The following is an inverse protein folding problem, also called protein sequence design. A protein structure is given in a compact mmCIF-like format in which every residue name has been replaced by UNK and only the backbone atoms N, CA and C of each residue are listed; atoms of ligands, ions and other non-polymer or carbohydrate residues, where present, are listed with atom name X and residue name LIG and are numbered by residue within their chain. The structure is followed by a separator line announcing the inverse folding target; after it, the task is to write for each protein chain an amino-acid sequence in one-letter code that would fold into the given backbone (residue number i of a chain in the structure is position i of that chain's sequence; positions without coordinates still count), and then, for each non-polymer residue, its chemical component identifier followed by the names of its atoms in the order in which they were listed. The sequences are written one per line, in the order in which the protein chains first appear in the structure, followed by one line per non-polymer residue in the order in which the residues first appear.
data_IF_294752778344
#
_entry.id   IF_294752778344
#
_cell.length_a   1.000
_cell.length_b   1.000
_cell.length_c   1.000
_cell.angle_alpha   90.00
_cell.angle_beta   90.00
_cell.angle_gamma   90.00
#
_symmetry.space_group_name_H-M   'P 1'
#
loop_
_entity.id
_entity.type
_entity.pdbx_description
1 polymer ?
#
# COMPACT_ATOMS: atom_id res chain seq x y z
N UNK A 1 -1.86 -19.52 13.82
CA UNK A 1 -2.89 -18.72 12.86
C UNK A 1 -4.19 -18.82 13.82
N UNK A 2 -4.81 -20.03 14.09
CA UNK A 2 -5.87 -20.66 14.84
C UNK A 2 -6.41 -19.59 15.63
N UNK A 3 -5.62 -19.04 16.42
CA UNK A 3 -6.09 -17.67 17.52
C UNK A 3 -6.19 -16.64 17.05
N UNK A 4 -5.71 -16.17 16.11
CA UNK A 4 -6.13 -14.63 15.26
C UNK A 4 -7.36 -14.67 14.71
N UNK A 5 -7.89 -16.02 13.76
CA UNK A 5 -8.49 -16.49 13.05
C UNK A 5 -9.81 -16.37 14.25
N UNK A 6 -9.99 -17.40 15.14
CA UNK A 6 -10.92 -17.30 16.47
C UNK A 6 -11.14 -16.09 17.05
N UNK A 7 -10.69 -14.99 17.42
CA UNK A 7 -10.12 -13.93 18.19
C UNK A 7 -10.93 -13.07 17.22
N UNK A 8 -10.85 -12.61 15.92
CA UNK A 8 -11.64 -11.91 14.83
C UNK A 8 -12.77 -12.51 14.87
N UNK A 9 -13.20 -13.54 14.36
CA UNK A 9 -14.32 -14.20 14.71
C UNK A 9 -15.29 -13.81 15.67
N UNK A 10 -15.10 -13.93 17.04
CA UNK A 10 -15.60 -13.81 17.73
C UNK A 10 -15.90 -12.07 18.55
N UNK A 11 -14.73 -11.53 17.86
CA UNK A 11 -15.43 -9.94 18.14
C UNK A 11 -15.85 -9.22 17.08
N UNK A 12 -16.12 -9.57 15.61
CA UNK A 12 -16.37 -9.48 14.25
C UNK A 12 -18.54 -10.30 14.78
N UNK A 13 -18.36 -11.57 15.19
CA UNK A 13 -19.93 -11.72 15.43
C UNK A 13 -20.54 -11.00 16.56
N UNK A 14 -20.05 -10.52 17.82
CA UNK A 14 -20.40 -9.50 18.50
C UNK A 14 -20.74 -8.47 18.56
N UNK A 15 -20.06 -7.71 17.34
CA UNK A 15 -20.34 -6.53 16.84
C UNK A 15 -21.73 -6.19 15.78
N UNK A 16 -21.78 -7.59 15.18
CA UNK A 16 -22.81 -7.63 14.25
C UNK A 16 -24.07 -8.42 14.82
N UNK A 17 -24.01 -8.63 16.11
CA UNK A 17 -25.20 -10.05 16.69
C UNK A 17 -25.43 -11.51 15.84
N UNK A 18 -24.16 -11.95 15.24
CA UNK A 18 -23.43 -12.98 14.62
C UNK A 18 -23.85 -14.30 15.41
N UNK A 19 -23.84 -15.21 15.01
CA UNK A 19 -22.92 -16.58 15.76
C UNK A 19 -22.87 -17.13 14.51
N UNK A 20 -21.91 -18.27 14.88
CA UNK A 20 -21.16 -19.39 13.79
C UNK A 20 -19.77 -19.28 13.12
N UNK A 21 -19.80 -19.67 12.28
CA UNK A 21 -18.28 -19.58 11.63
C UNK A 21 -18.72 -18.78 10.79
N UNK A 22 -17.50 -17.75 10.41
CA UNK A 22 -16.78 -16.48 9.78
C UNK A 22 -16.17 -17.02 8.48
N UNK A 23 -14.97 -17.91 8.46
CA UNK A 23 -14.15 -18.74 7.27
C UNK A 23 -14.78 -19.41 6.69
N UNK A 24 -14.64 -19.43 5.49
CA UNK A 24 -15.03 -20.52 5.10
C UNK A 24 -14.02 -21.83 4.73
N UNK A 25 -12.42 -21.53 4.79
CA UNK A 25 -11.84 -22.39 5.16
C UNK A 25 -10.59 -22.22 6.11
N UNK A 26 -10.15 -23.97 6.40
CA UNK A 26 -8.74 -23.71 7.20
C UNK A 26 -7.61 -22.71 6.50
N UNK A 27 -7.02 -21.97 7.23
CA UNK A 27 -5.49 -21.42 6.94
C UNK A 27 -4.71 -22.61 6.14
N UNK A 28 -4.18 -22.09 4.82
CA UNK A 28 -3.41 -22.67 4.60
C UNK A 28 -1.54 -22.25 4.81
N UNK A 29 -0.49 -22.81 5.28
CA UNK A 29 0.64 -22.68 5.24
C UNK A 29 1.56 -23.05 4.47
N UNK A 30 2.22 -22.48 3.59
CA UNK A 30 2.92 -23.01 2.59
C UNK A 30 4.48 -22.63 2.31
N UNK A 31 5.99 -23.39 2.64
CA UNK A 31 6.75 -22.60 2.67
C UNK A 31 7.29 -21.88 1.05
N UNK A 32 7.62 -20.62 1.33
CA UNK A 32 8.13 -20.75 -0.01
C UNK A 32 9.74 -19.86 -0.35
N UNK A 33 10.16 -20.78 -1.33
CA UNK A 33 11.21 -20.57 -1.55
C UNK A 33 11.70 -19.03 -1.88
N UNK A 34 12.87 -18.70 -1.81
CA UNK A 34 13.30 -17.16 -2.00
C UNK A 34 13.20 -17.02 -3.90
N UNK A 35 13.58 -15.67 -4.06
CA UNK A 35 13.97 -16.07 -5.79
C UNK A 35 13.14 -15.78 -6.83
N UNK A 36 12.18 -16.44 -6.93
CA UNK A 36 11.50 -15.86 -8.26
C UNK A 36 10.07 -16.13 -7.52
N UNK A 37 10.01 -17.68 -7.05
CA UNK A 37 8.62 -17.81 -6.56
C UNK A 37 8.68 -16.92 -5.06
N UNK A 38 9.39 -16.50 -3.93
CA UNK A 38 8.90 -14.83 -3.58
C UNK A 38 8.21 -13.65 -4.20
N UNK A 39 9.11 -13.39 -5.01
CA UNK A 39 8.58 -12.40 -5.86
C UNK A 39 7.49 -12.43 -6.73
N UNK A 40 6.77 -14.00 -7.04
CA UNK A 40 5.69 -13.94 -7.88
C UNK A 40 4.76 -13.84 -7.02
N UNK A 41 5.01 -14.72 -5.72
CA UNK A 41 3.70 -14.56 -4.78
C UNK A 41 3.66 -13.32 -3.63
N UNK A 42 4.43 -12.45 -3.85
CA UNK A 42 3.85 -11.20 -3.63
C UNK A 42 3.06 -10.31 -4.59
N UNK A 43 3.51 -10.23 -5.41
CA UNK A 43 3.45 -9.89 -6.79
C UNK A 43 2.14 -10.16 -6.98
N UNK A 44 1.60 -11.33 -6.95
CA UNK A 44 0.15 -11.87 -7.02
C UNK A 44 -0.54 -11.27 -5.86
N UNK A 45 -0.28 -11.51 -4.51
CA UNK A 45 -1.22 -10.80 -3.27
C UNK A 45 -1.06 -9.17 -3.29
N UNK A 46 -0.25 -8.51 -4.15
CA UNK A 46 -0.72 -7.03 -4.28
C UNK A 46 -0.76 -6.72 -6.15
N UNK A 47 -1.58 -7.42 -6.37
CA UNK A 47 -2.54 -7.41 -7.60
C UNK A 47 -3.23 -7.99 -7.68
N UNK A 48 -3.93 -8.30 -6.22
CA UNK A 48 -5.31 -9.42 -6.18
C UNK A 48 -6.29 -7.67 -6.23
N UNK A 49 -5.91 -6.62 -5.48
CA UNK A 49 -7.07 -5.65 -5.59
C UNK A 49 -7.39 -5.02 -7.40
N UNK A 50 -6.24 -4.92 -8.14
CA UNK A 50 -7.08 -5.09 -9.37
C UNK A 50 -7.36 -5.97 -10.02
N UNK A 51 -6.92 -7.08 -9.80
CA UNK A 51 -7.46 -8.44 -10.34
C UNK A 51 -9.18 -8.77 -10.15
N UNK A 52 -9.81 -7.93 -8.89
CA UNK A 52 -10.74 -7.48 -8.09
C UNK A 52 -11.44 -6.58 -8.64
N UNK A 53 -10.88 -5.78 -9.69
CA UNK A 53 -11.31 -4.68 -9.78
C UNK A 53 -11.61 -3.46 -9.31
N UNK A 54 -10.81 -3.53 -7.82
CA UNK A 54 -10.67 -2.60 -6.92
C UNK A 54 -10.27 -1.40 -6.86
N UNK A 55 -8.93 -1.28 -7.53
CA UNK A 55 -8.50 -0.22 -8.28
C UNK A 55 -7.35 -0.47 -9.52
N UNK A 56 -7.05 0.82 -10.28
CA UNK A 56 -6.14 0.72 -11.15
C UNK A 56 -4.97 0.03 -11.15
N UNK A 57 -4.20 1.32 -10.18
CA UNK A 57 -3.03 1.23 -9.63
C UNK A 57 -2.81 0.39 -8.05
N UNK A 58 -2.03 -0.96 -8.34
CA UNK A 58 -1.68 -1.51 -7.10
C UNK A 58 -1.50 -0.67 -5.75
N UNK A 59 -0.60 -0.02 -6.05
CA UNK A 59 -0.11 1.63 -5.23
C UNK A 59 -1.79 2.36 -4.51
N UNK A 60 -2.38 1.66 -5.03
CA UNK A 60 -3.87 2.50 -4.39
C UNK A 60 -4.62 2.06 -3.15
N UNK A 61 -4.52 0.93 -3.59
CA UNK A 61 -4.78 -0.73 -2.50
C UNK A 61 -4.14 -0.47 -0.91
N UNK A 62 -4.49 0.25 -0.50
CA UNK A 62 -3.53 0.38 1.10
C UNK A 62 -3.45 -0.79 2.15
N UNK A 63 -4.14 -1.63 2.09
CA UNK A 63 -4.22 -2.96 2.78
C UNK A 63 -3.19 -3.69 2.11
N UNK A 64 -2.24 -3.22 0.90
CA UNK A 64 -1.55 -4.45 0.08
C UNK A 64 0.00 -4.03 1.07
N UNK A 65 1.03 -4.80 0.57
CA UNK A 65 2.39 -4.33 1.00
C UNK A 65 2.84 -3.06 0.26
N UNK A 66 2.52 -3.69 -0.68
CA UNK A 66 3.29 -2.24 -2.01
C UNK A 66 2.20 -0.72 -1.63
N UNK A 67 0.83 -1.17 -1.36
CA UNK A 67 0.14 0.37 -1.16
C UNK A 67 0.82 0.89 -0.01
N UNK A 68 1.52 0.04 1.20
CA UNK A 68 2.25 0.56 2.33
C UNK A 68 3.14 1.04 2.01
N UNK A 69 4.06 0.46 1.04
CA UNK A 69 5.29 0.56 0.84
C UNK A 69 5.36 2.30 0.34
N UNK A 70 4.88 2.47 0.18
CA UNK A 70 4.54 3.57 -0.95
C UNK A 70 4.39 5.11 0.00
N UNK A 71 2.65 4.41 0.75
CA UNK A 71 1.63 5.24 1.22
C UNK A 71 2.53 5.71 2.41
N UNK A 72 3.07 4.40 3.09
CA UNK A 72 4.32 4.83 4.19
C UNK A 72 2.69 4.14 5.72
N UNK A 73 1.49 3.54 5.37
CA UNK A 73 0.90 2.92 6.23
C UNK A 73 0.99 4.06 7.80
N UNK A 74 0.29 2.85 8.59
CA UNK A 74 -0.43 4.17 10.05
C UNK A 74 0.74 4.69 10.68
N UNK A 75 1.99 4.00 10.57
CA UNK A 75 3.14 5.21 11.35
C UNK A 75 3.89 6.02 10.21
N UNK A 76 3.59 5.87 8.72
CA UNK A 76 3.77 7.24 8.11
C UNK A 76 5.21 6.45 7.62
N UNK A 77 5.86 5.70 7.76
CA UNK A 77 7.39 4.98 7.40
C UNK A 77 6.91 4.42 6.32
N UNK A 78 6.58 3.24 6.48
CA UNK A 78 6.04 2.10 5.63
C UNK A 78 7.18 1.46 5.82
N UNK A 79 8.14 1.00 6.84
CA UNK A 79 9.97 0.57 7.27
C UNK A 79 9.44 -0.88 6.83
N UNK A 80 8.41 -1.79 7.77
CA UNK A 80 8.43 -3.00 7.78
C UNK A 80 8.01 -3.62 6.48
N UNK A 81 6.76 -2.74 5.31
CA UNK A 81 6.45 -3.11 4.47
C UNK A 81 7.43 -3.35 3.16
N UNK A 82 8.68 -2.21 2.73
CA UNK A 82 9.84 -2.37 2.76
C UNK A 82 10.53 -3.07 2.51
N UNK A 83 10.93 -3.24 4.02
CA UNK A 83 12.04 -4.56 4.40
C UNK A 83 11.54 -5.92 3.89
N UNK A 84 9.98 -6.44 4.10
CA UNK A 84 9.50 -7.40 3.38
C UNK A 84 9.80 -7.16 1.65
N UNK A 85 9.61 -6.66 1.28
CA UNK A 85 9.46 -6.40 -0.34
C UNK A 85 10.67 -6.84 -0.55
N UNK A 86 11.90 -6.20 0.23
CA UNK A 86 13.49 -6.60 -0.26
C UNK A 86 13.73 -7.65 0.23
N UNK A 87 13.37 -8.39 1.14
CA UNK A 87 13.34 -9.65 1.27
C UNK A 87 12.68 -10.62 0.00
N UNK A 88 11.74 -10.52 -0.48
CA UNK A 88 11.15 -10.64 -1.50
C UNK A 88 12.02 -10.64 -2.79
N UNK A 89 12.06 -9.59 -2.93
CA UNK A 89 12.66 -9.37 -4.25
C UNK A 89 14.32 -9.87 -3.81
N UNK A 90 15.04 -10.20 -2.72
CA UNK A 90 16.47 -9.78 -2.61
C UNK A 90 17.54 -11.07 -2.07
N UNK A 91 16.52 -12.00 -1.57
CA UNK A 91 16.97 -12.82 -0.59
C UNK A 91 18.07 -13.59 -0.46
N UNK A 92 17.04 -14.47 -2.29
CA UNK A 92 18.58 -15.20 -3.21
C UNK A 92 19.95 -14.44 -3.63
N UNK A 93 19.65 -13.14 -2.98
CA UNK A 93 21.33 -12.37 -3.54
C UNK A 93 21.89 -12.48 -2.22
N UNK A 94 21.57 -12.68 -0.95
CA UNK A 94 21.93 -12.72 0.06
C UNK A 94 22.04 -11.97 0.76
N UNK A 95 20.46 -10.53 0.04
CA UNK A 95 20.51 -9.12 0.96
C UNK A 95 19.77 -9.67 2.17
N UNK A 96 20.00 -8.30 3.07
CA UNK A 96 19.17 -8.50 4.34
C UNK A 96 18.22 -8.07 3.63
N UNK A 97 16.92 -8.56 5.09
CA UNK A 97 15.51 -7.78 4.83
C UNK A 97 15.51 -6.67 5.69
N UNK A 98 16.37 -5.63 4.98
CA UNK A 98 16.40 -3.97 5.18
C UNK A 98 15.45 -3.28 4.05
N UNK A 99 14.65 -2.05 4.46
CA UNK A 99 14.19 -0.87 3.95
C UNK A 99 15.21 -0.19 3.23
N UNK A 100 16.16 -0.16 3.99
CA UNK A 100 17.12 0.80 3.29
C UNK A 100 17.63 1.11 1.50
N UNK A 101 17.46 -0.64 1.08
CA UNK A 101 18.12 -1.25 -0.46
C UNK A 101 16.39 -0.64 -1.06
N UNK A 102 15.30 -0.33 -0.29
CA UNK A 102 14.20 -0.23 -1.00
C UNK A 102 13.94 1.10 -2.24
N UNK A 103 14.76 2.22 -1.59
CA UNK A 103 15.10 3.44 -2.68
C UNK A 103 15.94 3.08 -3.88
N UNK A 104 17.07 1.91 -3.88
CA UNK A 104 18.15 1.32 -4.77
C UNK A 104 17.01 0.14 -5.23
N UNK A 105 16.50 0.81 -6.54
CA UNK A 105 15.98 -0.17 -7.47
C UNK A 105 14.93 -1.26 -7.29
N UNK A 106 15.05 -1.74 -6.17
CA UNK A 106 13.72 -2.21 -5.42
C UNK A 106 12.16 -1.82 -5.92
N UNK A 107 12.34 -0.73 -5.54
CA UNK A 107 11.27 -0.61 -6.03
C UNK A 107 10.53 -0.11 -7.25
N UNK A 108 11.43 0.21 -8.00
CA UNK A 108 11.57 0.34 -9.56
C UNK A 108 11.07 -0.99 -10.27
N UNK A 109 11.74 -2.06 -9.88
CA UNK A 109 11.98 -3.22 -10.70
C UNK A 109 10.11 -3.96 -9.64
N UNK A 110 10.09 -3.90 -8.76
CA UNK A 110 9.07 -4.13 -8.29
C UNK A 110 8.15 -3.65 -8.78
N UNK A 111 7.76 -2.57 -9.15
CA UNK A 111 6.46 -1.50 -10.01
C UNK A 111 6.38 -2.01 -11.18
N UNK A 112 8.06 -2.21 -12.00
CA UNK A 112 7.71 -3.26 -13.56
C UNK A 112 7.15 -4.19 -13.41
N UNK A 113 7.33 -5.52 -12.20
CA UNK A 113 6.37 -6.61 -12.20
C UNK A 113 5.41 -6.68 -12.23
N UNK A 114 4.76 -5.33 -11.40
CA UNK A 114 3.08 -5.13 -10.90
C UNK A 114 2.81 -4.91 -12.10
N UNK A 115 3.30 -3.39 -12.93
CA UNK A 115 2.57 -3.32 -14.22
C UNK A 115 2.30 -3.99 -14.80
N UNK A 116 3.65 -4.95 -15.37
CA UNK A 116 3.52 -5.88 -16.50
C UNK A 116 2.21 -7.10 -15.93
N UNK A 117 2.69 -7.29 -14.55
CA UNK A 117 1.32 -8.83 -14.02
C UNK A 117 0.17 -7.83 -13.82
N UNK A 118 -0.43 -6.54 -14.32
CA UNK A 118 -1.24 -6.47 -14.35
C UNK A 118 -2.49 -6.17 -15.09
N UNK A 119 -1.79 -6.29 -16.65
CA UNK A 119 -2.17 -6.17 -17.77
C UNK A 119 -3.45 -7.63 -18.11
N UNK A 120 -4.46 -7.03 -18.57
CA UNK A 120 -5.75 -7.96 -18.69
C UNK A 120 -4.86 -9.11 -19.76
N UNK A 121 -5.55 -10.54 -19.40
CA UNK A 121 -5.22 -11.45 -20.22
C UNK A 121 -6.64 -12.02 -20.93
N UNK A 122 -6.17 -12.10 -22.26
CA UNK A 122 -7.17 -12.24 -22.79
C UNK A 122 -7.37 -13.68 -23.92
N UNK A 123 -8.28 -14.88 -23.81
CA UNK A 123 -7.98 -16.06 -24.39
C UNK A 123 -8.85 -15.75 -25.83
N UNK A 124 -8.39 -15.16 -27.35
CA UNK A 124 -9.32 -15.73 -28.19
C UNK A 124 -9.48 -17.38 -29.08
N UNK A 125 -10.55 -17.68 -29.27
CA UNK A 125 -10.91 -18.62 -30.03
C UNK A 125 -11.50 -18.31 -31.15
N UNK A 126 -11.40 -18.86 -32.71
CA UNK A 126 -12.57 -18.55 -33.57
C UNK A 126 -13.21 -19.60 -33.65
N UNK A 127 -14.46 -19.52 -33.95
CA UNK A 127 -15.90 -20.78 -33.86
C UNK A 127 -15.69 -21.21 -35.10
N UNK A 128 -16.16 -22.23 -35.73
CA UNK A 128 -16.48 -22.80 -36.92
C UNK A 128 -17.21 -22.15 -37.35
N UNK A 129 -17.67 -21.03 -37.48
CA UNK A 129 -18.49 -20.05 -38.32
C UNK A 129 -17.79 -18.60 -38.57
N UNK A 130 -16.17 -18.99 -38.00
CA UNK A 130 -15.60 -17.47 -38.02
C UNK A 130 -15.42 -16.80 -37.63
N UNK A 131 -16.36 -16.43 -36.61
CA UNK A 131 -16.82 -15.35 -35.53
C UNK A 131 -15.26 -15.46 -34.35
N UNK A 132 -14.91 -14.57 -33.90
CA UNK A 132 -13.97 -14.68 -33.06
C UNK A 132 -14.50 -14.30 -31.60
N UNK A 133 -14.22 -15.13 -30.39
CA UNK A 133 -14.71 -14.93 -29.66
C UNK A 133 -13.27 -14.48 -28.43
N UNK A 134 -13.85 -13.86 -27.33
CA UNK A 134 -12.50 -13.24 -26.77
C UNK A 134 -13.16 -13.15 -25.21
N UNK A 135 -12.38 -14.77 -24.51
CA UNK A 135 -13.19 -14.31 -23.55
C UNK A 135 -11.41 -13.58 -22.31
N UNK A 136 -12.13 -13.36 -21.24
CA UNK A 136 -11.09 -12.67 -20.00
C UNK A 136 -10.86 -14.02 -19.74
N UNK A 137 -9.04 -14.42 -19.05
CA UNK A 137 -8.48 -14.90 -18.59
C UNK A 137 -8.16 -14.68 -17.20
N UNK A 138 -7.74 -13.00 -17.48
CA UNK A 138 -7.24 -12.66 -16.60
C UNK A 138 -7.91 -11.47 -16.16
N UNK A 139 -8.76 -10.82 -15.01
CA UNK A 139 -9.15 -9.55 -15.10
C UNK A 139 -7.66 -8.67 -15.11
N UNK A 140 -7.82 -6.92 -15.40
CA UNK A 140 -6.67 -6.52 -15.51
C UNK A 140 -6.96 -5.27 -15.89
N UNK A 141 -5.54 -4.44 -16.07
CA UNK A 141 -5.80 -2.90 -16.75
C UNK A 141 -5.26 -3.29 -17.85
N UNK A 142 -5.71 -2.52 -19.45
CA UNK A 142 -5.35 -2.42 -20.66
C UNK A 142 -3.43 -2.50 -20.58
N UNK A 143 -3.22 -2.80 -22.05
CA UNK A 143 -1.37 -2.47 -22.31
C UNK A 143 -1.13 -1.13 -22.12
N UNK A 144 -1.77 -0.56 -22.75
CA UNK A 144 -1.90 0.58 -22.85
C UNK A 144 -1.81 1.54 -21.41
N UNK A 145 -2.49 1.37 -21.18
CA UNK A 145 -2.71 2.18 -19.48
C UNK A 145 -1.52 2.11 -18.24
N UNK A 146 -1.05 -0.04 -18.44
CA UNK A 146 0.52 0.09 -18.36
C UNK A 146 1.32 0.75 -18.55
N UNK A 147 1.41 0.63 -19.62
CA UNK A 147 2.78 1.51 -20.67
C UNK A 147 2.85 2.74 -20.17
N UNK A 148 1.78 3.44 -20.02
CA UNK A 148 2.07 5.14 -19.77
C UNK A 148 2.04 4.98 -17.94
N UNK A 149 2.36 4.40 -17.21
CA UNK A 149 2.29 4.20 -15.90
C UNK A 149 4.19 4.74 -15.55
N UNK A 150 4.57 5.70 -15.28
CA UNK A 150 5.97 5.68 -14.64
C UNK A 150 5.84 4.26 -13.73
N UNK A 151 7.36 3.81 -14.13
CA UNK A 151 8.40 2.90 -13.15
C UNK A 151 8.72 3.59 -11.60
N UNK A 152 8.61 4.70 -11.48
CA UNK A 152 8.42 5.54 -10.32
C UNK A 152 7.59 6.27 -9.76
N UNK A 153 7.25 6.36 -8.88
CA UNK A 153 5.98 7.15 -8.03
C UNK A 153 6.27 8.35 -8.04
N UNK A 154 6.05 9.23 -8.75
CA UNK A 154 6.29 11.08 -8.83
C UNK A 154 5.46 11.56 -7.43
N UNK A 155 6.29 12.41 -6.67
CA UNK A 155 6.00 12.69 -5.82
C UNK A 155 4.16 13.54 -5.33
N UNK A 156 3.49 14.02 -6.38
CA UNK A 156 2.30 14.20 -6.33
C UNK A 156 1.60 12.95 -6.77
N UNK A 157 1.35 11.87 -7.69
CA UNK A 157 1.05 10.89 -7.33
C UNK A 157 1.05 9.76 -5.67
N UNK A 158 2.05 10.12 -5.23
CA UNK A 158 2.43 9.34 -3.64
C UNK A 158 1.58 10.21 -2.75
N UNK A 159 1.97 11.28 -3.29
CA UNK A 159 0.82 12.46 -2.14
C UNK A 159 -0.49 11.97 -2.36
N UNK A 160 -0.96 11.58 -3.08
CA UNK A 160 -2.28 11.26 -3.35
C UNK A 160 -3.02 9.96 -2.36
N UNK A 161 -1.74 8.96 -2.52
CA UNK A 161 -1.72 7.78 -1.12
C UNK A 161 -2.09 7.71 -0.33
N UNK A 162 -2.88 7.38 0.29
CA UNK A 162 -3.19 7.64 2.31
C UNK A 162 -1.88 7.47 2.83
N UNK A 163 -1.70 8.86 3.00
CA UNK A 163 -0.54 8.85 3.73
C UNK A 163 -1.09 9.92 5.00
N UNK A 164 -0.48 9.16 6.33
CA UNK A 164 -0.99 9.38 7.53
C UNK A 164 -0.86 10.92 7.76
N UNK A 165 -0.28 11.80 7.19
CA UNK A 165 -0.55 13.40 7.27
C UNK A 165 -2.04 13.42 6.88
N UNK A 166 -2.18 13.28 5.20
CA UNK A 166 -3.55 13.88 5.10
C UNK A 166 -4.64 13.24 5.70
N UNK A 167 -4.62 12.26 6.58
CA UNK A 167 -5.86 11.32 7.30
C UNK A 167 -5.61 11.55 9.02
N UNK A 168 -4.35 11.53 9.48
CA UNK A 168 -4.72 11.98 10.65
C UNK A 168 -4.51 13.71 10.71
N UNK A 169 -3.72 13.96 10.05
CA UNK A 169 -3.67 15.64 10.19
C UNK A 169 -4.50 16.65 10.08
N UNK A 170 -5.01 17.24 11.35
CA UNK A 170 -5.92 18.18 11.41
C UNK A 170 -5.96 19.52 10.63
N UNK A 171 -4.45 19.89 9.79
CA UNK A 171 -4.27 20.84 9.31
C UNK A 171 -3.12 20.67 8.30
N UNK A 172 -2.72 21.18 7.04
CA UNK A 172 -1.60 20.71 6.28
C UNK A 172 -1.25 22.61 5.71
N UNK A 173 0.02 23.03 5.81
CA UNK A 173 -0.01 24.14 5.04
C UNK A 173 1.41 24.35 4.90
N UNK A 174 2.02 25.82 5.18
CA UNK A 174 3.25 26.25 5.79
C UNK A 174 3.19 26.25 6.80
N UNK A 175 4.78 26.44 7.49
CA UNK A 175 5.71 26.41 8.50
C UNK A 175 4.63 27.23 9.49
N UNK A 176 4.29 28.55 9.03
CA UNK A 176 3.92 29.94 9.64
C UNK A 176 2.47 29.78 10.02
N UNK A 177 1.83 29.20 8.90
CA UNK A 177 0.49 29.21 8.95
C UNK A 177 0.57 27.86 9.97
N UNK A 178 0.66 27.13 9.54
CA UNK A 178 0.62 26.23 10.73
C UNK A 178 0.78 26.50 12.40
N UNK A 179 2.33 26.90 12.99
CA UNK A 179 2.76 27.73 13.82
C UNK A 179 1.43 28.73 14.54
N UNK A 180 0.73 29.95 13.52
CA UNK A 180 -0.11 30.67 14.00
C UNK A 180 -1.70 30.00 14.01
N UNK A 181 -1.83 29.00 13.19
CA UNK A 181 -3.32 28.16 13.72
C UNK A 181 -2.88 27.38 14.99
N UNK A 182 -1.63 26.73 15.28
CA UNK A 182 -1.56 26.51 16.39
C UNK A 182 -1.64 27.36 17.79
N UNK A 183 -1.15 28.25 17.53
CA UNK A 183 -0.92 29.16 18.57
C UNK A 183 -2.66 29.73 18.88
N UNK A 184 -3.15 29.61 18.27
CA UNK A 184 -4.71 30.05 17.98
C UNK A 184 -5.45 28.84 19.05
N UNK A 185 -5.43 27.84 18.53
CA UNK A 185 -5.79 26.35 19.30
C UNK A 185 -4.45 25.89 19.97
N UNK A 186 -4.60 26.49 20.94
CA UNK A 186 -3.44 26.20 21.79
C UNK A 186 -3.91 25.45 23.09
N UNK A 187 -4.98 25.54 23.73
CA UNK A 187 -5.54 24.89 24.62
C UNK A 187 -5.86 23.39 24.26
N UNK A 188 -6.24 23.37 23.32
CA UNK A 188 -6.46 21.62 22.12
C UNK A 188 -5.19 20.24 22.61
N UNK A 189 -3.69 21.30 23.09
CA UNK A 189 -2.60 20.94 22.66
C UNK A 189 -1.91 20.30 24.01
N UNK A 190 -1.13 19.20 24.27
CA UNK A 190 -0.44 19.01 25.69
C UNK A 190 0.16 20.20 26.16
N UNK A 191 0.55 20.17 26.93
CA UNK A 191 1.66 21.27 27.51
C UNK A 191 3.00 21.33 27.09
N UNK A 192 3.30 19.80 26.94
CA UNK A 192 5.13 20.68 26.46
C UNK A 192 4.85 20.16 25.02
N UNK A 193 4.17 20.28 23.90
CA UNK A 193 3.75 20.73 22.69
C UNK A 193 4.30 22.43 22.17
N UNK A 194 5.49 22.86 22.45
CA UNK A 194 6.21 23.99 22.07
C UNK A 194 5.71 25.20 20.80
N UNK A 195 5.27 23.34 19.82
CA UNK A 195 5.37 23.93 18.29
C UNK A 195 4.55 22.87 17.75
N UNK A 196 3.45 23.44 16.83
CA UNK A 196 2.29 22.94 15.75
C UNK A 196 2.63 21.70 14.68
N UNK A 197 4.25 23.04 14.13
CA UNK A 197 4.28 22.38 12.51
C UNK A 197 5.39 21.14 12.66
N UNK A 198 4.70 19.64 12.11
CA UNK A 198 5.48 18.79 11.76
C UNK A 198 5.91 18.53 10.71
N UNK A 199 7.33 17.80 10.44
CA UNK A 199 8.03 17.46 9.04
C UNK A 199 7.03 16.64 8.65
N UNK A 200 6.81 16.48 7.02
CA UNK A 200 6.41 14.66 6.37
C UNK A 200 7.34 14.16 6.89
N UNK A 201 7.11 12.88 7.02
CA UNK A 201 8.77 11.73 7.06
C UNK A 201 8.26 11.17 6.06
N UNK A 202 8.81 9.85 5.88
CA UNK A 202 9.05 8.69 5.26
C UNK A 202 9.05 9.18 3.59
N UNK A 203 7.65 8.54 2.65
CA UNK A 203 8.20 9.26 1.19
C UNK A 203 7.36 10.38 1.14
N UNK A 204 6.89 11.24 2.17
CA UNK A 204 6.16 12.59 1.64
C UNK A 204 7.65 13.36 2.25
N UNK A 205 8.67 12.81 2.86
CA UNK A 205 9.76 13.61 3.11
C UNK A 205 10.53 14.91 2.17
N UNK A 206 10.09 14.63 0.83
CA UNK A 206 10.59 15.65 -0.12
C UNK A 206 10.09 16.92 -0.15
N UNK A 207 8.50 16.75 0.23
CA UNK A 207 7.71 17.69 0.74
C UNK A 207 8.54 18.25 1.50
N UNK A 208 8.76 17.88 2.64
CA UNK A 208 8.76 18.41 4.13
C UNK A 208 9.53 19.98 4.26
N UNK A 209 10.63 20.37 3.11
CA UNK A 209 10.61 21.71 2.85
C UNK A 209 9.81 22.76 2.88
N UNK A 210 8.54 22.18 2.00
CA UNK A 210 7.59 23.47 1.69
C UNK A 210 6.18 23.13 2.14
N UNK A 211 6.06 21.81 2.93
CA UNK A 211 4.82 21.46 3.18
C UNK A 211 4.84 21.08 4.70
N UNK A 212 4.32 21.10 5.88
CA UNK A 212 4.03 20.62 7.28
C UNK A 212 2.48 20.41 7.44
N UNK A 213 2.70 19.52 8.78
CA UNK A 213 0.96 19.27 9.11
C UNK A 213 1.23 19.38 10.90
N UNK A 214 0.22 19.43 11.36
CA UNK A 214 -0.48 19.77 12.64
C UNK A 214 -1.04 18.15 12.84
N UNK A 215 -0.64 17.63 13.56
CA UNK A 215 -1.36 16.46 13.92
C UNK A 215 -2.38 16.90 15.32
N UNK A 216 -3.73 16.99 15.26
CA UNK A 216 -4.22 16.55 16.73
C UNK A 216 -4.05 15.32 17.34
N UNK A 217 -3.42 15.22 18.47
CA UNK A 217 -3.03 13.98 19.31
C UNK A 217 -3.88 13.92 20.89
N UNK A 218 -5.84 14.68 20.11
CA UNK A 218 -6.35 13.92 21.30
C UNK A 218 -6.36 12.17 20.87
N UNK A 219 -6.10 11.55 22.01
CA UNK A 219 -5.83 10.12 21.98
C UNK A 219 -6.24 9.26 20.86
N UNK A 220 -5.73 8.47 19.86
CA UNK A 220 -6.19 7.66 19.05
C UNK A 220 -6.11 6.19 20.25
#
# INVERSE_FOLDING_TARGET
MKGLLQRFTQTYNRAHKRTGNLWEDAFKSVIVEDGIAAKTIAAYIDLNPVRAGMVKDPAEYRWSSYGEAIGGGNKGNGKKARAGLVRAMRSHLGTPADASFWPHDVSKEYRKILLTGSIERKTESATKDGKHHAKITRKGISKVQASTEPEDISLGKMLRHRIRYFTDGAIIGSRNFINETFAQARDRFGPNRKTGARKLKGAASPAASVLWSLRDLSKS
#
